data_IF_990066838741
#
_entry.id   IF_990066838741
#
_cell.length_a   1.000
_cell.length_b   1.000
_cell.length_c   1.000
_cell.angle_alpha   90.00
_cell.angle_beta   90.00
_cell.angle_gamma   90.00
#
_symmetry.space_group_name_H-M   'P 1'
#
loop_
_entity.id
_entity.type
_entity.pdbx_description
1 polymer ?
#
# COMPACT_ATOMS: atom_id res chain seq x y z
N UNK A 1 -52.17 -2.56 -16.68
CA UNK A 1 -51.18 -3.22 -16.72
C UNK A 1 -50.28 -2.66 -17.42
N UNK A 2 -49.06 -2.36 -16.08
CA UNK A 2 -48.00 -1.34 -15.69
C UNK A 2 -46.55 -1.79 -15.83
N UNK A 3 -45.67 -2.31 -16.78
CA UNK A 3 -44.99 -3.18 -16.92
C UNK A 3 -43.60 -2.10 -15.71
N UNK A 4 -43.16 -3.13 -14.96
CA UNK A 4 -41.94 -2.59 -13.92
C UNK A 4 -40.80 -2.83 -14.51
N UNK A 5 -39.96 -1.54 -14.69
CA UNK A 5 -38.41 -2.20 -15.04
C UNK A 5 -37.64 -3.29 -14.71
N UNK A 6 -37.48 -3.86 -15.65
CA UNK A 6 -35.98 -4.65 -15.56
C UNK A 6 -35.09 -4.43 -15.04
N UNK A 7 -34.76 -4.09 -13.55
CA UNK A 7 -33.48 -4.53 -12.94
C UNK A 7 -32.35 -5.15 -13.71
N UNK A 8 -31.38 -4.32 -14.26
CA UNK A 8 -30.22 -5.10 -14.94
C UNK A 8 -29.16 -5.41 -13.80
N UNK A 9 -29.34 -7.09 -13.69
CA UNK A 9 -28.43 -7.48 -12.94
C UNK A 9 -27.09 -7.84 -13.54
N UNK A 10 -26.36 -6.96 -12.21
CA UNK A 10 -25.05 -6.11 -12.34
C UNK A 10 -24.36 -8.10 -12.50
N UNK A 11 -23.70 -8.19 -13.66
CA UNK A 11 -22.31 -9.89 -14.29
C UNK A 11 -21.62 -9.17 -13.46
N UNK A 12 -21.67 -9.71 -11.95
CA UNK A 12 -20.15 -9.89 -11.40
C UNK A 12 -19.32 -10.66 -12.29
N UNK A 13 -19.80 -11.62 -12.88
CA UNK A 13 -18.83 -12.45 -13.56
C UNK A 13 -17.70 -12.46 -14.60
N UNK A 14 -17.89 -11.00 -15.35
CA UNK A 14 -17.27 -10.48 -16.46
C UNK A 14 -16.12 -9.67 -15.76
N UNK A 15 -15.91 -9.27 -14.53
CA UNK A 15 -14.66 -8.62 -14.06
C UNK A 15 -13.76 -9.45 -13.69
N UNK A 16 -13.39 -11.08 -13.40
CA UNK A 16 -13.05 -12.02 -13.04
C UNK A 16 -12.01 -12.51 -13.86
N UNK A 17 -11.87 -12.03 -15.06
CA UNK A 17 -10.85 -12.24 -16.15
C UNK A 17 -9.75 -12.36 -16.03
N UNK A 18 -8.78 -13.30 -16.92
CA UNK A 18 -8.10 -14.30 -16.07
C UNK A 18 -6.96 -13.32 -15.83
N UNK A 19 -5.86 -13.44 -15.04
CA UNK A 19 -5.51 -12.70 -13.44
C UNK A 19 -3.36 -12.08 -14.07
N UNK A 20 -3.72 -12.00 -15.46
CA UNK A 20 -2.56 -11.38 -15.98
C UNK A 20 -2.78 -10.27 -17.01
N UNK A 21 -3.72 -10.15 -17.38
CA UNK A 21 -4.26 -8.93 -18.64
C UNK A 21 -4.72 -7.68 -18.41
N UNK A 22 -5.56 -7.87 -17.21
CA UNK A 22 -5.94 -6.41 -17.09
C UNK A 22 -5.46 -5.31 -16.44
N UNK A 23 -4.99 -4.05 -17.09
CA UNK A 23 -4.65 -2.99 -16.99
C UNK A 23 -5.24 -2.36 -15.35
N UNK A 24 -6.61 -2.14 -15.34
CA UNK A 24 -7.48 -1.79 -14.29
C UNK A 24 -7.23 -2.84 -12.57
N UNK A 25 -6.81 -4.19 -12.96
CA UNK A 25 -6.69 -5.07 -12.24
C UNK A 25 -5.26 -4.54 -11.46
N UNK A 26 -3.76 -4.30 -12.33
CA UNK A 26 -2.65 -3.92 -12.21
C UNK A 26 -2.62 -2.56 -11.42
N UNK A 27 -3.21 -1.43 -12.10
CA UNK A 27 -3.15 -0.32 -11.23
C UNK A 27 -3.91 -0.06 -9.86
N UNK A 28 -5.16 -1.34 -9.72
CA UNK A 28 -6.14 -1.82 -8.23
C UNK A 28 -4.58 -1.80 -7.11
N UNK A 29 -4.07 -3.29 -7.83
CA UNK A 29 -3.06 -3.95 -6.80
C UNK A 29 -2.12 -2.94 -6.40
N UNK A 30 -1.17 -2.91 -7.98
CA UNK A 30 0.16 -1.75 -7.36
C UNK A 30 -0.16 -0.65 -6.12
N UNK A 31 -1.70 -0.18 -6.21
CA UNK A 31 -2.40 1.26 -5.56
C UNK A 31 -2.14 0.66 -4.01
N UNK A 32 -2.69 -0.51 -4.00
CA UNK A 32 -3.30 -1.22 -2.90
C UNK A 32 -1.80 -1.56 -2.25
N UNK A 33 -1.17 -2.18 -2.54
CA UNK A 33 0.01 -2.83 -2.01
C UNK A 33 1.25 -1.70 -1.91
N UNK A 34 0.75 -0.38 -2.23
CA UNK A 34 1.76 0.44 -1.95
C UNK A 34 1.53 1.00 -0.59
N UNK A 35 -0.45 1.66 -0.31
CA UNK A 35 -1.32 1.75 0.79
C UNK A 35 -0.41 0.86 1.80
N UNK A 36 -0.94 -0.78 1.76
CA UNK A 36 -0.58 -1.47 2.89
C UNK A 36 0.46 -1.37 3.44
N UNK A 37 2.41 -1.30 2.76
CA UNK A 37 3.29 -1.18 2.91
C UNK A 37 3.28 0.17 3.84
N UNK A 38 2.79 1.66 3.21
CA UNK A 38 2.79 2.47 3.76
C UNK A 38 2.12 2.69 5.29
N UNK A 39 1.00 2.00 5.22
CA UNK A 39 -0.15 1.96 6.72
C UNK A 39 1.06 0.97 7.56
N UNK A 40 1.53 0.01 7.26
CA UNK A 40 2.35 -0.96 8.09
C UNK A 40 3.74 -0.22 8.47
N UNK A 41 4.71 0.21 7.49
CA UNK A 41 5.45 1.13 7.90
C UNK A 41 4.87 2.16 9.06
N UNK A 42 3.72 3.23 9.07
CA UNK A 42 3.26 4.10 9.56
C UNK A 42 2.90 3.36 11.28
N UNK A 43 2.21 1.96 11.12
CA UNK A 43 1.72 1.90 12.49
C UNK A 43 2.95 1.18 13.42
N UNK A 44 3.96 0.55 12.94
CA UNK A 44 5.51 0.49 13.05
C UNK A 44 5.80 1.87 13.87
N UNK A 45 5.83 2.80 13.10
CA UNK A 45 7.20 3.88 13.47
C UNK A 45 6.13 4.61 14.35
N UNK A 46 4.68 4.83 14.58
CA UNK A 46 4.13 5.36 15.73
C UNK A 46 3.80 4.43 16.81
N UNK A 47 3.92 3.38 16.82
CA UNK A 47 4.05 2.32 17.85
C UNK A 47 5.65 2.22 18.68
N UNK A 48 6.77 2.65 17.67
CA UNK A 48 7.58 2.96 18.66
C UNK A 48 7.98 4.56 18.90
N UNK A 49 7.18 5.41 18.36
CA UNK A 49 7.47 6.48 18.66
C UNK A 49 6.88 6.71 20.08
N UNK A 50 5.84 6.01 20.32
CA UNK A 50 4.58 6.16 21.79
C UNK A 50 5.82 5.47 22.83
N UNK A 51 6.18 4.24 22.56
CA UNK A 51 6.99 3.43 23.26
C UNK A 51 8.29 4.21 23.83
N UNK A 52 8.90 4.95 22.71
CA UNK A 52 10.19 5.90 23.21
C UNK A 52 9.85 7.07 23.85
N UNK A 53 8.57 7.91 23.65
CA UNK A 53 8.29 8.96 24.38
C UNK A 53 7.72 8.35 25.68
N UNK A 54 7.37 7.10 26.06
CA UNK A 54 6.25 6.78 27.25
C UNK A 54 8.01 6.10 28.35
N UNK A 55 8.91 5.77 27.71
CA UNK A 55 10.53 5.63 28.32
C UNK A 55 11.23 6.56 28.36
N UNK A 56 11.42 7.12 27.74
CA UNK A 56 12.08 8.83 28.43
C UNK A 56 11.47 9.18 29.39
N UNK A 57 9.67 9.84 29.57
CA UNK A 57 9.48 10.20 30.63
C UNK A 57 9.55 9.16 31.78
N UNK A 58 9.36 7.78 31.49
CA UNK A 58 9.93 7.29 32.80
C UNK A 58 11.38 7.68 33.32
N UNK A 59 12.37 7.76 32.37
CA UNK A 59 13.75 7.78 32.38
C UNK A 59 13.95 9.59 33.24
N UNK A 60 12.73 10.12 32.68
CA UNK A 60 13.06 11.18 33.61
C UNK A 60 12.54 11.00 35.25
N UNK A 61 11.67 10.91 35.75
CA UNK A 61 11.07 10.54 37.09
C UNK A 61 11.88 9.74 37.66
N UNK A 62 13.13 8.45 37.41
CA UNK A 62 14.08 7.84 37.68
C UNK A 62 15.23 8.98 38.43
N UNK A 63 15.14 10.03 36.74
CA UNK A 63 16.18 10.82 37.10
C UNK A 63 16.17 11.64 38.70
N UNK A 64 15.43 12.64 38.55
CA UNK A 64 14.57 12.72 39.80
C UNK A 64 14.90 12.39 41.10
N UNK A 65 14.55 10.81 41.08
CA UNK A 65 14.30 9.85 42.08
C UNK A 65 15.66 9.64 42.46
N UNK A 66 16.81 9.78 41.63
CA UNK A 66 18.00 9.34 41.87
C UNK A 66 18.80 10.86 42.54
N UNK A 67 18.63 11.80 41.44
CA UNK A 67 18.54 12.99 42.88
C UNK A 67 19.05 13.52 44.19
N UNK A 68 17.11 12.52 44.37
CA UNK A 68 16.74 12.63 45.83
C UNK A 68 17.37 11.98 46.83
N UNK A 69 18.02 10.50 46.08
CA UNK A 69 18.77 9.86 46.56
C UNK A 69 20.21 9.73 46.81
N UNK A 70 20.68 11.04 45.83
CA UNK A 70 22.64 12.02 46.45
C UNK A 70 21.97 12.69 47.33
N UNK A 71 21.01 13.06 47.25
CA UNK A 71 20.83 14.33 48.64
C UNK A 71 20.10 13.95 49.91
N UNK A 72 19.34 12.79 49.44
CA UNK A 72 19.00 12.10 50.90
C UNK A 72 20.39 11.38 51.64
N UNK A 73 21.45 10.60 50.71
CA UNK A 73 22.25 10.45 51.00
C UNK A 73 23.58 11.41 51.78
N UNK A 74 24.18 12.36 51.15
CA UNK A 74 24.66 13.29 51.66
C UNK A 74 24.29 13.95 52.59
N UNK A 75 23.20 13.95 53.24
CA UNK A 75 22.82 14.61 54.46
C UNK A 75 23.14 13.84 55.66
N UNK A 76 23.52 12.34 55.24
CA UNK A 76 23.48 11.01 56.50
C UNK A 76 24.83 11.13 57.08
N UNK A 77 24.85 11.14 58.19
CA UNK A 77 26.18 11.33 59.09
C UNK A 77 27.19 10.14 58.40
N UNK A 78 28.66 10.31 58.43
CA UNK A 78 29.49 9.49 58.08
C UNK A 78 29.28 7.90 58.53
N UNK A 79 29.68 7.12 57.38
CA UNK A 79 29.16 5.58 57.56
C UNK A 79 28.06 4.88 57.54
N UNK A 80 26.86 6.30 57.68
CA UNK A 80 25.22 5.24 57.22
C UNK A 80 24.79 6.30 56.07
N UNK A 81 24.77 5.83 54.72
CA UNK A 81 24.38 6.32 53.45
C UNK A 81 23.02 5.51 53.49
N UNK A 82 22.02 5.09 54.17
CA UNK A 82 20.73 5.06 54.00
C UNK A 82 19.39 6.19 54.15
N UNK A 83 19.42 6.86 52.83
CA UNK A 83 18.64 8.18 52.91
C UNK A 83 17.43 7.64 53.15
N UNK A 84 16.50 8.13 54.24
CA UNK A 84 14.75 8.18 54.43
C UNK A 84 14.38 9.11 53.10
N UNK A 85 14.04 8.12 52.58
CA UNK A 85 13.13 8.63 51.06
C UNK A 85 11.81 8.48 51.62
N UNK A 86 10.72 9.37 51.45
CA UNK A 86 9.38 9.66 52.11
C UNK A 86 8.51 8.81 50.75
N UNK A 87 8.98 7.88 49.96
CA UNK A 87 7.96 7.52 49.01
C UNK A 87 7.13 6.14 49.35
N UNK A 88 6.09 6.09 49.76
CA UNK A 88 5.10 5.13 50.62
C UNK A 88 5.56 3.69 49.55
N UNK A 89 5.75 3.84 47.86
CA UNK A 89 5.99 2.83 47.16
C UNK A 89 7.26 2.05 47.71
N UNK A 90 8.56 2.62 48.00
CA UNK A 90 9.75 2.41 48.21
C UNK A 90 9.98 1.48 49.67
N UNK A 91 8.76 1.83 50.21
CA UNK A 91 8.29 0.98 51.61
C UNK A 91 7.58 -0.59 51.70
N UNK A 92 6.75 -0.43 50.46
CA UNK A 92 6.11 -1.75 50.56
C UNK A 92 7.00 -2.85 49.83
N UNK A 93 7.21 -4.09 50.28
CA UNK A 93 7.72 -5.21 49.70
C UNK A 93 7.06 -5.31 48.24
N UNK A 94 8.18 -5.10 47.18
CA UNK A 94 7.74 -5.85 45.63
C UNK A 94 6.92 -4.94 45.25
N UNK A 95 7.11 -3.56 45.48
CA UNK A 95 6.25 -2.29 44.69
C UNK A 95 6.46 -1.80 43.71
N UNK A 96 7.27 -2.52 42.79
CA UNK A 96 7.44 -2.27 41.37
C UNK A 96 8.83 -1.02 41.59
N UNK A 97 8.78 -0.27 42.21
CA UNK A 97 9.41 0.87 42.84
C UNK A 97 10.91 0.88 43.53
N UNK A 98 12.35 0.89 43.14
CA UNK A 98 12.92 -0.04 43.78
C UNK A 98 14.56 0.93 43.86
N UNK A 99 14.80 1.19 44.93
CA UNK A 99 16.47 1.70 44.74
C UNK A 99 17.24 1.11 45.54
N UNK A 100 18.69 1.31 45.19
CA UNK A 100 19.76 0.58 45.28
C UNK A 100 21.38 1.61 45.24
N UNK A 101 22.14 1.27 46.66
CA UNK A 101 23.20 2.46 46.44
C UNK A 101 24.52 1.16 46.98
N UNK A 102 25.28 1.34 45.63
CA UNK A 102 26.45 0.93 45.73
C UNK A 102 27.71 1.26 45.68
N UNK A 103 28.70 1.03 46.64
CA UNK A 103 30.47 1.52 46.68
C UNK A 103 31.02 0.58 45.52
N UNK A 104 31.94 1.35 44.82
CA UNK A 104 32.84 0.42 43.81
C UNK A 104 34.49 0.15 44.14
N UNK A 105 34.25 -0.94 45.03
CA UNK A 105 35.87 -0.78 45.39
C UNK A 105 36.97 -0.78 44.23
N UNK A 106 38.22 -0.78 44.90
CA UNK A 106 39.65 -1.11 43.79
C UNK A 106 40.08 -2.25 43.54
N UNK A 107 39.26 -2.86 44.12
CA UNK A 107 39.47 -4.50 43.41
C UNK A 107 37.99 -4.79 42.22
N UNK A 108 37.35 -4.23 42.09
CA UNK A 108 36.14 -3.95 40.92
C UNK A 108 34.78 -4.62 41.85
N UNK A 109 34.80 -4.87 42.79
CA UNK A 109 33.61 -5.34 43.46
C UNK A 109 32.51 -4.41 43.76
N UNK A 110 31.06 -4.35 43.94
CA UNK A 110 30.63 -3.65 43.90
C UNK A 110 29.97 -4.43 45.30
N UNK A 111 29.97 -3.38 46.30
CA UNK A 111 29.36 -3.55 48.09
C UNK A 111 28.03 -2.73 47.86
N UNK A 112 26.94 -3.30 48.05
CA UNK A 112 25.96 -2.57 48.89
C UNK A 112 25.65 -1.89 49.96
N UNK A 113 25.29 -0.64 49.67
CA UNK A 113 25.35 0.31 51.11
C UNK A 113 24.12 0.17 51.78
N UNK A 114 23.23 0.54 50.63
CA UNK A 114 21.99 0.39 51.06
C UNK A 114 20.70 0.42 49.95
N UNK A 115 20.10 -0.08 50.29
CA UNK A 115 18.95 -0.27 49.31
C UNK A 115 17.29 -0.39 50.04
N UNK A 116 16.37 -0.10 49.13
CA UNK A 116 14.80 -0.12 49.49
C UNK A 116 14.22 -1.15 50.03
N UNK A 117 13.40 -0.93 51.17
CA UNK A 117 12.51 -2.10 51.53
C UNK A 117 11.68 -2.63 50.63
N UNK A 118 11.45 -2.06 49.60
CA UNK A 118 10.52 -2.94 48.29
C UNK A 118 11.35 -3.83 47.98
N UNK A 119 12.95 -3.65 47.47
CA UNK A 119 13.79 -4.77 47.33
C UNK A 119 14.16 -6.04 48.30
N UNK A 120 13.62 -5.74 49.43
CA UNK A 120 13.63 -6.89 50.42
C UNK A 120 14.99 -7.22 50.23
N UNK A 121 15.01 -8.88 50.61
CA UNK A 121 16.45 -9.22 50.84
C UNK A 121 17.00 -9.76 49.09
N UNK A 122 16.22 -8.98 47.88
CA UNK A 122 17.03 -9.43 46.90
C UNK A 122 18.15 -8.36 46.32
N UNK A 123 18.60 -8.23 45.01
CA UNK A 123 19.71 -7.49 44.68
C UNK A 123 19.08 -7.27 43.38
N UNK A 124 19.47 -5.68 42.44
CA UNK A 124 18.73 -5.77 41.07
C UNK A 124 19.79 -6.05 40.41
N UNK A 125 19.31 -6.97 39.26
CA UNK A 125 20.19 -7.47 38.14
C UNK A 125 21.09 -6.44 37.39
N UNK A 126 22.03 -6.51 37.71
CA UNK A 126 22.86 -5.57 36.83
C UNK A 126 23.98 -5.62 35.84
N UNK A 127 24.04 -5.48 34.76
CA UNK A 127 24.44 -5.19 33.65
C UNK A 127 25.96 -5.25 34.52
N UNK A 128 27.06 -6.76 34.18
CA UNK A 128 28.36 -6.55 34.45
C UNK A 128 29.61 -5.87 33.71
N UNK A 129 29.12 -5.37 32.67
CA UNK A 129 30.09 -3.97 32.19
C UNK A 129 29.11 -2.64 32.88
N UNK A 130 28.35 -2.72 33.59
CA UNK A 130 27.65 -1.37 34.41
C UNK A 130 28.77 -0.38 34.85
N UNK A 131 29.86 -0.58 35.62
CA UNK A 131 30.40 -0.13 36.54
C UNK A 131 31.63 0.94 35.14
N UNK A 132 31.84 0.19 34.57
CA UNK A 132 33.02 0.54 33.22
C UNK A 132 31.91 1.66 32.12
N UNK A 133 30.74 1.13 32.34
CA UNK A 133 29.74 2.29 31.82
C UNK A 133 29.64 3.83 32.03
N UNK A 134 29.45 3.45 33.41
CA UNK A 134 29.31 4.44 34.52
C UNK A 134 30.45 5.55 34.51
N UNK A 135 31.66 4.50 34.50
CA UNK A 135 33.26 5.55 34.34
C UNK A 135 33.10 6.02 33.71
N UNK A 136 32.90 5.99 31.79
CA UNK A 136 32.81 6.30 31.04
C UNK A 136 31.62 7.74 30.75
N UNK A 137 31.08 7.39 31.58
CA UNK A 137 29.85 9.05 31.82
C UNK A 137 29.52 9.08 33.27
N UNK A 138 30.83 9.72 33.80
CA UNK A 138 31.11 10.20 35.30
C UNK A 138 30.10 10.93 35.47
N UNK A 139 28.90 10.79 36.29
CA UNK A 139 28.16 12.33 36.48
C UNK A 139 26.98 12.14 35.75
N UNK A 140 27.20 11.61 34.94
CA UNK A 140 25.55 11.61 34.42
C UNK A 140 24.49 10.00 34.84
N UNK A 141 23.78 10.43 34.07
CA UNK A 141 22.56 9.22 34.39
C UNK A 141 22.73 8.55 33.07
N UNK A 142 22.81 7.16 33.17
CA UNK A 142 22.81 6.09 32.18
C UNK A 142 21.30 5.57 32.48
N UNK A 143 20.62 5.44 31.52
CA UNK A 143 19.21 4.16 31.58
C UNK A 143 19.45 3.17 30.29
N UNK A 144 18.86 1.76 31.45
CA UNK A 144 18.74 0.18 30.70
C UNK A 144 17.74 -0.30 31.28
N UNK A 145 17.06 -1.57 30.32
CA UNK A 145 16.76 -2.34 31.22
C UNK A 145 16.62 -3.41 31.66
N UNK A 146 16.17 -4.02 32.41
CA UNK A 146 16.33 -5.18 32.96
C UNK A 146 15.07 -5.69 34.16
N UNK A 147 15.69 -7.08 34.52
CA UNK A 147 14.12 -7.93 35.12
C UNK A 147 14.23 -7.63 36.75
N UNK A 148 12.93 -7.71 37.23
CA UNK A 148 12.94 -7.21 38.78
C UNK A 148 13.17 -8.56 39.86
N UNK A 149 13.17 -8.53 40.70
CA UNK A 149 13.46 -9.45 41.94
C UNK A 149 12.17 -10.50 42.46
N UNK A 150 11.66 -11.39 41.49
CA UNK A 150 10.66 -11.95 41.63
C UNK A 150 10.96 -13.57 41.82
N UNK A 151 10.70 -14.36 42.12
CA UNK A 151 11.12 -15.53 43.26
C UNK A 151 10.88 -16.38 41.60
N UNK A 152 9.80 -15.99 41.00
CA UNK A 152 9.50 -17.28 39.89
C UNK A 152 10.07 -16.78 38.55
N UNK A 153 10.86 -17.67 37.68
CA UNK A 153 11.51 -17.23 36.43
C UNK A 153 10.07 -16.38 35.46
N UNK A 154 8.68 -17.09 35.57
CA UNK A 154 7.97 -16.76 34.93
C UNK A 154 7.46 -15.64 34.83
N UNK A 155 7.24 -14.97 36.50
CA UNK A 155 6.74 -13.73 36.60
C UNK A 155 8.10 -12.48 37.10
N UNK A 156 8.82 -12.59 36.19
CA UNK A 156 9.84 -11.88 36.41
C UNK A 156 9.24 -9.93 35.81
N UNK A 157 8.99 -8.69 37.09
CA UNK A 157 9.21 -7.29 36.59
C UNK A 157 10.22 -7.07 35.23
N UNK A 158 9.45 -6.48 34.69
CA UNK A 158 10.34 -6.05 33.50
C UNK A 158 10.55 -4.43 34.16
N UNK A 159 11.75 -4.00 34.47
CA UNK A 159 12.16 -3.06 34.93
C UNK A 159 13.02 -2.16 34.12
N UNK A 160 12.63 -0.51 33.94
CA UNK A 160 13.67 0.99 33.38
C UNK A 160 14.44 0.61 35.01
N UNK A 161 15.60 0.89 34.63
CA UNK A 161 16.48 1.33 35.41
C UNK A 161 17.23 3.05 35.01
N UNK A 162 17.64 3.49 36.16
CA UNK A 162 18.60 4.74 35.91
C UNK A 162 19.33 4.45 36.79
N UNK A 163 20.83 4.34 36.32
CA UNK A 163 22.01 4.77 37.38
C UNK A 163 22.73 5.50 37.08
N UNK A 164 23.90 6.08 38.17
CA UNK A 164 24.60 7.31 38.00
C UNK A 164 25.81 6.87 39.07
N UNK A 165 27.10 7.23 38.87
CA UNK A 165 27.98 6.91 39.63
C UNK A 165 28.96 8.76 39.35
N UNK A 166 28.27 9.04 41.26
CA UNK A 166 28.66 10.07 41.72
C UNK A 166 29.77 9.91 43.03
N UNK A 167 30.96 11.01 43.24
CA UNK A 167 31.68 11.03 44.40
C UNK A 167 31.02 11.21 45.49
N UNK A 168 30.77 11.30 46.60
CA UNK A 168 29.98 12.13 47.92
C UNK A 168 31.21 12.72 48.56
N UNK A 169 31.00 13.57 49.20
CA UNK A 169 32.27 14.31 50.55
C UNK A 169 32.07 13.20 51.50
N UNK A 170 33.23 13.03 52.02
CA UNK A 170 33.43 11.97 53.22
C UNK A 170 33.17 10.32 52.89
N UNK A 171 33.27 10.05 51.72
CA UNK A 171 33.49 8.45 50.49
C UNK A 171 34.87 8.91 49.99
N UNK A 172 35.37 7.21 50.73
CA UNK A 172 36.78 7.27 49.28
C UNK A 172 36.85 6.87 48.04
N UNK A 173 36.15 5.99 47.88
CA UNK A 173 35.48 5.71 46.91
C UNK A 173 34.07 6.18 45.88
N UNK A 174 33.95 5.80 44.56
CA UNK A 174 32.85 6.10 43.96
C UNK A 174 31.77 5.01 43.91
N UNK A 175 30.71 5.77 44.23
CA UNK A 175 29.12 5.75 44.61
C UNK A 175 28.43 5.25 43.17
N UNK A 176 27.75 4.20 43.07
CA UNK A 176 26.84 4.09 42.30
C UNK A 176 25.37 4.26 42.87
N UNK A 177 24.75 5.35 42.32
CA UNK A 177 22.96 5.39 42.91
C UNK A 177 22.15 4.80 41.89
N UNK A 178 20.95 3.78 42.24
CA UNK A 178 20.37 2.86 41.10
C UNK A 178 19.38 3.34 41.75
N UNK A 179 17.97 3.62 40.62
CA UNK A 179 16.80 3.94 40.77
C UNK A 179 16.13 2.98 39.76
N UNK A 180 15.10 2.32 39.71
CA UNK A 180 14.42 1.01 39.47
C UNK A 180 12.37 1.57 39.33
N UNK A 181 11.97 1.70 38.36
CA UNK A 181 10.52 1.22 38.13
C UNK A 181 10.04 0.06 37.14
N UNK A 182 8.69 -0.42 37.51
CA UNK A 182 8.13 -1.51 37.09
C UNK A 182 7.84 -1.02 35.35
N UNK A 183 7.61 -1.04 34.56
CA UNK A 183 7.66 -0.62 33.27
C UNK A 183 6.40 -1.67 32.32
N UNK A 184 5.68 -2.20 33.38
CA UNK A 184 5.05 -3.10 33.06
C UNK A 184 3.41 -2.57 33.02
N UNK A 185 3.25 -1.59 32.69
CA UNK A 185 2.13 -0.31 32.93
C UNK A 185 2.23 0.40 31.16
N UNK A 186 3.70 1.00 31.47
CA UNK A 186 4.21 1.49 29.96
C UNK A 186 4.10 0.19 28.93
N UNK A 187 4.00 -0.81 29.09
CA UNK A 187 3.87 -2.48 27.95
C UNK A 187 2.69 -2.43 27.82
N UNK A 188 1.99 -2.20 28.96
CA UNK A 188 0.42 -2.56 28.66
C UNK A 188 -0.31 -1.79 27.92
N UNK A 189 0.40 -0.44 28.21
CA UNK A 189 -0.37 0.65 27.38
C UNK A 189 0.01 1.17 25.74
N UNK A 190 1.76 0.95 25.98
CA UNK A 190 2.27 0.68 24.20
C UNK A 190 1.29 -0.13 23.81
N UNK A 191 0.98 -1.71 24.30
CA UNK A 191 0.33 -2.68 23.34
C UNK A 191 -1.27 -2.08 23.12
N UNK A 192 -1.91 -1.39 24.25
CA UNK A 192 -3.21 -1.08 24.06
C UNK A 192 -3.15 0.11 22.76
N UNK A 193 -2.25 1.38 22.57
CA UNK A 193 -2.02 2.11 21.92
C UNK A 193 -1.80 1.20 20.50
N UNK A 194 -1.04 0.69 20.41
CA UNK A 194 -0.63 -0.26 19.37
C UNK A 194 -1.89 -1.41 18.82
N UNK A 195 -2.55 -2.01 19.31
CA UNK A 195 -4.38 -2.32 19.25
C UNK A 195 -5.08 -1.02 18.55
N UNK A 196 -5.48 -0.26 18.94
CA UNK A 196 -6.13 0.71 18.66
C UNK A 196 -5.19 1.82 17.09
N UNK A 197 -4.35 2.02 17.23
CA UNK A 197 -3.25 2.29 16.24
C UNK A 197 -3.88 1.57 14.64
N UNK A 198 -3.60 0.09 15.19
CA UNK A 198 -3.92 -0.94 13.86
C UNK A 198 -5.60 -0.79 13.72
N UNK A 199 -6.35 -1.04 14.25
CA UNK A 199 -7.84 -0.90 13.91
C UNK A 199 -8.24 0.06 13.26
N UNK A 200 -7.64 1.60 13.65
CA UNK A 200 -7.71 3.05 13.00
C UNK A 200 -7.09 3.28 11.63
N UNK A 201 -5.96 2.10 11.59
CA UNK A 201 -4.88 1.97 10.00
C UNK A 201 -5.64 1.39 9.02
N UNK A 202 -6.12 -0.46 9.76
CA UNK A 202 -6.83 -0.70 9.09
C UNK A 202 -8.22 -0.10 8.02
N UNK A 203 -8.82 0.35 9.12
CA UNK A 203 -10.23 1.00 8.90
C UNK A 203 -9.54 2.05 7.47
N UNK A 204 -8.92 2.89 7.76
CA UNK A 204 -8.18 4.10 6.72
C UNK A 204 -8.02 3.17 5.10
N UNK A 205 -7.07 2.17 5.97
CA UNK A 205 -6.47 1.26 4.55
C UNK A 205 -7.64 0.21 3.70
N UNK A 206 -8.59 0.31 4.34
CA UNK A 206 -10.15 -0.39 3.89
C UNK A 206 -10.71 0.99 3.29
N UNK A 207 -10.83 1.94 3.66
CA UNK A 207 -11.44 3.31 2.83
C UNK A 207 -10.54 3.57 1.67
N UNK A 208 -9.41 3.43 1.70
CA UNK A 208 -8.28 4.01 0.93
C UNK A 208 -8.39 3.14 -0.08
N UNK A 209 -8.07 1.79 -0.21
CA UNK A 209 -8.24 0.86 -1.03
C UNK A 209 -9.89 0.58 -1.66
N UNK A 210 -10.80 0.90 -1.17
CA UNK A 210 -11.94 1.14 -1.49
C UNK A 210 -12.40 2.47 -2.80
N UNK A 211 -11.72 3.79 -2.36
CA UNK A 211 -11.72 4.75 -2.89
C UNK A 211 -10.66 4.82 -4.32
N UNK A 212 -9.47 4.26 -4.23
CA UNK A 212 -8.68 3.81 -5.05
C UNK A 212 -9.45 2.46 -6.32
N UNK A 213 -10.20 2.00 -5.99
CA UNK A 213 -11.27 0.80 -6.60
C UNK A 213 -11.97 1.71 -7.80
N UNK A 214 -13.29 2.61 -6.37
CA UNK A 214 -14.24 3.14 -7.26
C UNK A 214 -13.17 4.43 -8.32
N UNK A 215 -12.56 4.78 -7.71
CA UNK A 215 -11.73 6.03 -8.74
C UNK A 215 -11.73 5.30 -9.82
N UNK A 216 -10.75 4.14 -10.23
CA UNK A 216 -10.08 3.57 -11.14
C UNK A 216 -11.72 3.37 -12.15
N UNK A 217 -12.53 2.41 -11.28
CA UNK A 217 -13.59 2.19 -12.31
C UNK A 217 -14.38 3.05 -12.81
N UNK A 218 -14.50 4.55 -12.19
CA UNK A 218 -15.36 5.58 -12.60
C UNK A 218 -14.13 6.33 -13.69
N UNK A 219 -13.20 6.63 -13.60
CA UNK A 219 -11.80 7.01 -14.33
C UNK A 219 -11.80 5.95 -15.71
N UNK A 220 -11.94 4.54 -16.02
CA UNK A 220 -11.92 3.78 -16.93
C UNK A 220 -13.32 3.45 -17.48
N UNK A 221 -13.88 4.23 -17.17
CA UNK A 221 -15.38 4.20 -17.67
C UNK A 221 -15.65 4.26 -19.17
N UNK A 222 -15.13 5.30 -18.87
CA UNK A 222 -15.39 6.46 -20.39
C UNK A 222 -14.32 5.24 -21.66
N UNK A 223 -13.25 4.66 -21.41
CA UNK A 223 -12.65 4.12 -22.17
C UNK A 223 -13.23 2.18 -22.70
N UNK A 224 -14.08 2.32 -21.65
CA UNK A 224 -14.81 0.67 -22.21
C UNK A 224 -16.01 1.13 -22.72
N UNK A 225 -16.63 2.55 -22.74
CA UNK A 225 -17.79 2.35 -23.79
C UNK A 225 -17.34 3.20 -25.15
N UNK A 226 -16.42 3.56 -25.20
CA UNK A 226 -15.86 3.74 -26.40
C UNK A 226 -15.16 2.61 -27.42
N UNK A 227 -14.63 1.33 -26.24
CA UNK A 227 -14.50 -0.13 -26.79
C UNK A 227 -15.53 -0.61 -27.54
N UNK A 228 -16.91 -0.09 -26.72
CA UNK A 228 -18.20 -0.57 -27.24
C UNK A 228 -18.73 -0.04 -28.19
N UNK A 229 -18.68 1.17 -28.51
CA UNK A 229 -18.62 2.08 -29.46
C UNK A 229 -18.21 1.57 -30.84
N UNK A 230 -17.01 1.37 -30.57
CA UNK A 230 -16.18 0.62 -31.64
C UNK A 230 -16.81 -0.86 -32.20
N UNK A 231 -16.85 -1.55 -31.49
CA UNK A 231 -17.66 -2.46 -31.37
C UNK A 231 -19.19 -2.54 -32.34
N UNK A 232 -19.72 -2.00 -31.63
CA UNK A 232 -21.34 -1.57 -32.69
C UNK A 232 -21.23 -1.08 -33.98
N UNK A 233 -20.22 -0.06 -34.02
CA UNK A 233 -19.69 0.04 -35.61
C UNK A 233 -19.53 -0.87 -36.11
N UNK A 234 -18.28 -1.69 -35.89
CA UNK A 234 -17.83 -3.02 -36.64
C UNK A 234 -18.76 -3.84 -37.23
N UNK A 235 -20.30 -3.80 -36.45
CA UNK A 235 -21.04 -4.44 -36.54
C UNK A 235 -22.17 -4.41 -37.03
N UNK A 236 -21.83 -2.89 -37.80
CA UNK A 236 -22.61 -2.30 -38.61
C UNK A 236 -23.96 -1.38 -37.38
N UNK A 237 -24.11 -1.80 -36.22
CA UNK A 237 -24.95 -0.84 -35.74
C UNK A 237 -25.28 0.21 -35.68
N UNK A 238 -24.11 0.99 -35.39
CA UNK A 238 -23.74 2.08 -35.68
C UNK A 238 -22.81 2.62 -36.68
N UNK A 239 -23.37 3.89 -38.04
CA UNK A 239 -22.38 4.41 -38.06
C UNK A 239 -21.02 5.32 -38.23
N UNK A 240 -21.30 5.79 -36.71
CA UNK A 240 -19.86 6.65 -36.49
C UNK A 240 -19.87 6.62 -34.60
N UNK A 241 -18.88 7.02 -34.05
CA UNK A 241 -18.97 6.83 -32.42
C UNK A 241 -19.83 8.37 -32.16
N UNK A 242 -20.86 8.14 -31.35
CA UNK A 242 -21.44 9.36 -31.36
C UNK A 242 -21.50 10.09 -29.96
N UNK A 243 -20.97 9.40 -29.10
CA UNK A 243 -21.40 9.82 -27.70
C UNK A 243 -19.86 11.36 -27.69
N UNK A 244 -19.67 11.79 -26.18
CA UNK A 244 -18.81 13.06 -26.15
C UNK A 244 -18.19 12.44 -25.12
N UNK A 245 -17.01 12.07 -24.89
CA UNK A 245 -15.84 11.64 -24.69
C UNK A 245 -15.19 12.91 -23.26
N UNK A 246 -14.11 12.63 -22.54
CA UNK A 246 -13.35 13.24 -21.81
C UNK A 246 -12.24 14.09 -22.82
N UNK A 247 -11.63 14.96 -22.65
CA UNK A 247 -10.98 15.95 -23.39
C UNK A 247 -9.35 15.05 -23.57
N UNK A 248 -9.00 14.04 -22.68
CA UNK A 248 -8.21 12.86 -22.79
C UNK A 248 -8.51 11.83 -23.95
N UNK A 249 -9.90 11.33 -24.25
CA UNK A 249 -10.06 10.76 -25.01
C UNK A 249 -10.69 11.17 -26.24
N UNK A 250 -11.33 12.25 -26.29
CA UNK A 250 -11.90 12.92 -27.34
C UNK A 250 -11.51 12.88 -28.69
N UNK A 251 -10.02 13.16 -28.85
CA UNK A 251 -9.00 12.99 -30.16
C UNK A 251 -8.68 11.87 -30.29
N UNK A 252 -8.49 10.82 -29.86
CA UNK A 252 -9.13 9.00 -29.95
C UNK A 252 -10.35 9.44 -30.70
N UNK A 253 -11.56 9.18 -30.09
CA UNK A 253 -12.72 9.00 -30.70
C UNK A 253 -12.93 10.02 -32.39
N UNK A 254 -12.23 10.71 -32.36
CA UNK A 254 -12.01 12.07 -33.59
C UNK A 254 -11.27 10.97 -34.70
N UNK A 255 -10.30 10.21 -34.05
CA UNK A 255 -9.39 10.15 -35.06
C UNK A 255 -9.99 8.77 -35.69
N UNK A 256 -10.67 7.81 -34.72
CA UNK A 256 -11.63 6.81 -34.99
C UNK A 256 -12.71 6.97 -36.20
N UNK A 257 -13.20 8.58 -35.99
CA UNK A 257 -14.41 8.96 -37.02
C UNK A 257 -13.72 9.04 -38.20
N UNK A 258 -12.43 9.66 -38.08
CA UNK A 258 -11.78 10.50 -39.45
C UNK A 258 -11.62 8.76 -40.34
N UNK A 259 -10.86 8.48 -39.66
CA UNK A 259 -10.71 6.52 -40.53
C UNK A 259 -11.63 5.79 -40.94
N UNK A 260 -12.96 5.69 -40.04
CA UNK A 260 -14.25 5.63 -40.83
C UNK A 260 -14.61 6.07 -41.94
N UNK A 261 -14.71 7.38 -42.06
CA UNK A 261 -15.18 8.29 -43.17
C UNK A 261 -14.15 8.37 -44.28
N UNK A 262 -12.97 7.81 -43.67
CA UNK A 262 -11.83 7.72 -45.36
C UNK A 262 -12.68 6.34 -45.63
N UNK A 263 -12.91 5.15 -44.94
CA UNK A 263 -12.92 3.80 -45.33
C UNK A 263 -14.05 3.92 -46.19
N UNK A 264 -14.93 4.52 -45.93
CA UNK A 264 -16.74 4.92 -46.73
C UNK A 264 -16.09 5.51 -47.56
N UNK A 265 -15.53 6.72 -47.80
CA UNK A 265 -15.17 7.13 -49.11
C UNK A 265 -14.22 6.22 -49.73
N UNK A 266 -13.28 5.32 -49.67
CA UNK A 266 -12.53 4.33 -50.28
C UNK A 266 -13.45 3.25 -51.34
N UNK A 267 -14.56 2.78 -50.00
CA UNK A 267 -15.59 1.99 -51.15
C UNK A 267 -16.56 2.40 -51.55
N UNK A 268 -16.62 3.91 -51.56
CA UNK A 268 -17.88 4.57 -52.76
C UNK A 268 -16.65 4.87 -54.24
N UNK A 269 -15.82 5.30 -53.51
CA UNK A 269 -14.85 5.33 -55.05
C UNK A 269 -14.66 4.20 -55.60
N UNK A 270 -14.49 2.73 -54.74
CA UNK A 270 -14.32 1.62 -55.47
C UNK A 270 -15.43 1.22 -56.25
N UNK A 271 -16.62 1.46 -55.60
CA UNK A 271 -18.05 1.31 -56.19
C UNK A 271 -18.49 1.43 -57.36
N UNK A 272 -17.85 3.18 -57.44
CA UNK A 272 -18.11 4.06 -58.64
C UNK A 272 -17.16 3.08 -59.92
N UNK A 273 -15.65 2.91 -59.58
CA UNK A 273 -14.42 2.59 -60.59
C UNK A 273 -15.05 1.25 -60.99
N UNK A 274 -16.34 -0.06 -60.46
CA UNK A 274 -16.52 -0.82 -60.82
C UNK A 274 -17.55 -0.71 -61.44
N UNK A 275 -18.47 0.38 -61.38
CA UNK A 275 -19.64 0.51 -61.87
C UNK A 275 -18.74 1.03 -63.31
N UNK A 276 -18.13 2.12 -63.51
CA UNK A 276 -17.91 2.80 -64.65
C UNK A 276 -17.38 1.58 -65.58
N UNK A 277 -16.21 0.70 -64.52
CA UNK A 277 -15.36 -0.50 -65.43
C UNK A 277 -16.65 -1.54 -66.50
N UNK A 278 -17.20 -1.68 -65.67
CA UNK A 278 -18.67 -2.34 -66.02
C UNK A 278 -18.82 -2.24 -67.22
N UNK A 279 -19.77 -0.32 -67.50
CA UNK A 279 -20.28 0.04 -68.37
C UNK A 279 -19.62 0.02 -70.09
N UNK A 280 -18.20 0.64 -69.11
CA UNK A 280 -16.81 0.38 -69.85
C UNK A 280 -17.01 -0.92 -71.12
N UNK A 281 -17.23 -2.27 -70.58
CA UNK A 281 -17.05 -3.10 -70.98
C UNK A 281 -18.34 -3.54 -71.33
N UNK A 282 -19.44 -3.21 -71.21
CA UNK A 282 -20.41 -3.84 -71.48
C UNK A 282 -20.87 -3.61 -73.27
N UNK A 283 -20.46 -2.12 -73.77
CA UNK A 283 -20.33 -1.73 -74.70
C UNK A 283 -19.33 -2.42 -76.02
N UNK A 284 -18.50 -3.03 -75.75
CA UNK A 284 -17.76 -3.52 -76.95
C UNK A 284 -18.46 -4.93 -77.07
N UNK A 285 -18.31 -5.43 -75.77
CA UNK A 285 -19.00 -6.71 -75.36
C UNK A 285 -20.31 -6.66 -76.57
N UNK A 286 -21.22 -5.84 -76.11
CA UNK A 286 -22.40 -5.89 -77.00
C UNK A 286 -22.19 -5.60 -78.44
N UNK A 287 -21.59 -4.56 -79.03
CA UNK A 287 -21.34 -4.63 -80.46
C UNK A 287 -20.76 -5.98 -81.27
N UNK A 288 -19.45 -6.73 -80.45
CA UNK A 288 -19.34 -7.46 -80.56
C UNK A 288 -20.49 -8.80 -80.60
N UNK A 289 -21.14 -8.92 -79.84
CA UNK A 289 -22.63 -9.70 -79.93
C UNK A 289 -23.63 -9.73 -81.48
N UNK A 290 -23.56 -7.99 -81.52
CA UNK A 290 -24.14 -7.45 -82.64
C UNK A 290 -23.67 -7.83 -83.95
N UNK A 291 -22.47 -7.64 -84.10
CA UNK A 291 -21.54 -7.74 -85.41
C UNK A 291 -21.63 -9.52 -85.65
N UNK A 292 -21.40 -10.26 -84.43
CA UNK A 292 -21.34 -11.89 -84.61
C UNK A 292 -22.64 -12.57 -84.87
N UNK A 293 -23.64 -11.98 -84.64
CA UNK A 293 -25.45 -12.27 -84.83
C UNK A 293 -25.38 -11.86 -86.50
N UNK A 294 -24.96 -10.85 -87.37
CA UNK A 294 -25.05 -10.60 -88.78
C UNK A 294 -24.80 -11.52 -89.77
N UNK A 295 -23.28 -12.64 -89.05
CA UNK A 295 -22.83 -13.42 -90.09
C UNK A 295 -22.97 -14.79 -89.53
N UNK A 296 -23.02 -15.42 -90.83
CA UNK A 296 -23.34 -17.22 -90.44
C UNK A 296 -21.97 -17.70 -90.85
N UNK A 297 -21.43 -18.71 -89.93
CA UNK A 297 -19.94 -19.17 -89.98
C UNK A 297 -19.55 -19.89 -88.88
N UNK A 298 -18.67 -20.73 -88.34
CA UNK A 298 -17.82 -20.97 -87.32
C UNK A 298 -17.29 -20.40 -86.38
N UNK A 299 -16.62 -18.88 -87.04
CA UNK A 299 -16.11 -17.66 -86.10
C UNK A 299 -16.74 -17.11 -86.15
N UNK A 300 -17.87 -16.69 -86.45
CA UNK A 300 -18.55 -15.73 -85.54
C UNK A 300 -19.63 -16.60 -84.40
N UNK A 301 -19.98 -18.27 -84.88
CA UNK A 301 -20.70 -18.71 -83.63
C UNK A 301 -19.70 -18.94 -82.43
N UNK A 302 -18.42 -18.87 -82.66
CA UNK A 302 -17.25 -18.91 -81.41
C UNK A 302 -17.07 -17.34 -80.87
N UNK A 303 -17.41 -16.34 -81.38
CA UNK A 303 -17.04 -14.84 -80.83
C UNK A 303 -18.47 -14.71 -80.66
N UNK A 304 -19.58 -14.96 -80.94
CA UNK A 304 -20.89 -14.79 -80.00
C UNK A 304 -20.73 -15.62 -78.73
N UNK A 305 -20.47 -17.17 -78.87
CA UNK A 305 -20.37 -17.71 -77.61
C UNK A 305 -19.27 -16.89 -76.90
N UNK A 306 -18.25 -16.69 -76.64
CA UNK A 306 -17.52 -16.03 -76.09
C UNK A 306 -17.67 -14.48 -75.15
N UNK A 307 -18.14 -14.10 -76.28
CA UNK A 307 -18.93 -12.82 -75.83
C UNK A 307 -19.94 -13.02 -74.66
N UNK A 308 -21.21 -14.00 -75.04
CA UNK A 308 -21.89 -14.13 -73.72
C UNK A 308 -21.30 -14.70 -72.81
N UNK A 309 -20.61 -15.57 -72.42
CA UNK A 309 -19.42 -15.67 -71.17
C UNK A 309 -19.02 -15.08 -70.72
N UNK A 310 -18.10 -13.87 -71.26
CA UNK A 310 -17.91 -12.47 -71.18
C UNK A 310 -18.68 -11.64 -70.59
N UNK A 311 -19.90 -11.46 -70.95
CA UNK A 311 -20.88 -10.64 -70.43
C UNK A 311 -21.50 -11.38 -68.88
N UNK A 312 -21.58 -12.60 -68.97
CA UNK A 312 -22.09 -13.56 -67.71
C UNK A 312 -21.19 -12.76 -66.68
N UNK A 313 -19.43 -12.90 -66.89
CA UNK A 313 -19.02 -13.13 -65.69
C UNK A 313 -19.00 -11.15 -65.12
N UNK A 314 -18.63 -10.47 -66.19
CA UNK A 314 -18.50 -9.05 -66.00
C UNK A 314 -20.22 -8.77 -65.13
N UNK A 315 -21.39 -9.51 -65.67
CA UNK A 315 -22.71 -9.13 -64.98
C UNK A 315 -22.50 -9.58 -63.45
N UNK A 316 -21.72 -10.93 -63.23
CA UNK A 316 -21.77 -11.34 -62.19
C UNK A 316 -20.63 -10.82 -61.20
N UNK A 317 -19.75 -10.67 -61.58
CA UNK A 317 -18.81 -9.74 -61.12
C UNK A 317 -19.37 -8.32 -59.95
N UNK A 318 -20.14 -7.86 -61.15
CA UNK A 318 -21.31 -6.69 -60.78
C UNK A 318 -21.89 -6.44 -59.32
N UNK A 319 -22.88 -8.02 -59.43
CA UNK A 319 -23.69 -8.26 -58.63
C UNK A 319 -22.73 -8.58 -57.56
N UNK A 320 -21.93 -9.17 -57.57
CA UNK A 320 -21.03 -10.00 -55.93
C UNK A 320 -21.10 -8.25 -55.86
N UNK A 321 -20.19 -7.34 -56.32
CA UNK A 321 -19.95 -6.04 -55.73
C UNK A 321 -20.85 -5.06 -55.58
N UNK A 322 -22.09 -5.04 -55.98
CA UNK A 322 -22.93 -4.73 -54.93
C UNK A 322 -23.40 -5.23 -54.04
N UNK A 323 -23.52 -6.75 -53.84
CA UNK A 323 -24.08 -7.52 -52.86
C UNK A 323 -23.27 -7.36 -51.29
N UNK A 324 -21.47 -7.17 -51.68
CA UNK A 324 -20.39 -7.29 -50.70
C UNK A 324 -20.38 -5.73 -50.15
N UNK A 325 -21.59 -4.91 -50.70
CA UNK A 325 -21.53 -3.15 -50.38
C UNK A 325 -22.69 -2.69 -49.56
#
# INVERSE_FOLDING_TARGET
MTEAPVAKRLDWGRWFGRPGRSLTRRLIWLASAWILVALVIAALVLTQAFQESALRRLGATLNETIDEIVVAASRTPPGDVSPQIQDARTLRLLSGKYWQILEVRPDGRLVNLARSNSLWRYDLALPPDLPRRLDAAFGDVITFNTTGPKDDAETREPLRVAASMKSIPRHEHPIIFIAAVDRSEVDADTRQFAHVAWIALMILGLGLVSAVFIQVRIGLRPLFDLRDEIADVRKGRSARIGRSYPLEIQPLAEQVNRLLDHNQEVVERQRTHVGNLAHALKTPISVMLAEAGTQEGPLPELVRRQTQVMQGQVDHHLRRARAAA
#
